data_IF_357705722821
#
_entry.id   IF_357705722821
#
_cell.length_a   1.000
_cell.length_b   1.000
_cell.length_c   1.000
_cell.angle_alpha   90.00
_cell.angle_beta   90.00
_cell.angle_gamma   90.00
#
_symmetry.space_group_name_H-M   'P 1'
#
loop_
_entity.id
_entity.type
_entity.pdbx_description
1 polymer ?
#
# COMPACT_ATOMS: atom_id res chain seq x y z
N UNK A 1 -41.33 -49.21 14.34
CA UNK A 1 -41.10 -47.57 13.78
C UNK A 1 -40.45 -46.99 15.09
N UNK A 2 -39.48 -46.69 14.68
CA UNK A 2 -38.60 -45.96 13.82
C UNK A 2 -37.22 -45.94 13.39
N UNK A 3 -37.08 -46.40 11.77
CA UNK A 3 -36.01 -46.36 11.19
C UNK A 3 -36.00 -45.44 10.02
N UNK A 4 -34.84 -44.57 10.43
CA UNK A 4 -34.07 -43.93 8.96
C UNK A 4 -34.84 -42.73 8.59
N UNK A 5 -34.25 -41.15 8.91
CA UNK A 5 -34.17 -40.27 7.95
C UNK A 5 -33.38 -39.22 8.10
N UNK A 6 -31.79 -39.02 7.97
CA UNK A 6 -31.41 -39.01 6.83
C UNK A 6 -30.99 -37.43 6.85
N UNK A 7 -30.04 -36.55 6.34
CA UNK A 7 -29.27 -36.15 6.44
C UNK A 7 -30.10 -34.53 5.45
N UNK A 8 -29.81 -33.27 5.95
CA UNK A 8 -29.78 -32.15 4.75
C UNK A 8 -29.48 -30.89 5.46
N UNK A 9 -28.21 -30.97 5.85
CA UNK A 9 -27.38 -29.46 6.19
C UNK A 9 -27.01 -28.95 4.87
N UNK A 10 -27.25 -27.84 4.51
CA UNK A 10 -26.14 -26.93 3.61
C UNK A 10 -26.25 -25.21 4.05
N UNK A 11 -24.83 -25.13 4.82
CA UNK A 11 -24.36 -23.95 5.25
C UNK A 11 -23.27 -23.80 3.93
N UNK A 12 -24.61 -22.88 3.02
CA UNK A 12 -23.45 -22.42 1.69
C UNK A 12 -23.05 -20.85 2.21
N UNK A 13 -21.87 -20.61 2.68
CA UNK A 13 -21.58 -19.46 2.78
C UNK A 13 -20.50 -19.23 1.39
N UNK A 14 -21.21 -18.70 0.31
CA UNK A 14 -20.25 -18.50 -0.23
C UNK A 14 -19.70 -16.51 -0.01
N UNK A 15 -18.77 -17.19 0.64
CA UNK A 15 -17.92 -15.32 0.40
C UNK A 15 -16.83 -15.48 -0.60
N UNK A 16 -17.29 -14.72 -1.60
CA UNK A 16 -16.36 -14.28 -2.45
C UNK A 16 -15.71 -12.79 -1.84
N UNK A 17 -14.81 -13.00 -1.18
CA UNK A 17 -13.57 -11.83 -0.74
C UNK A 17 -12.99 -11.80 -2.69
N UNK A 18 -13.72 -10.68 -3.21
CA UNK A 18 -13.44 -10.09 -4.48
C UNK A 18 -11.89 -9.59 -3.98
N UNK A 19 -10.72 -10.20 -3.91
CA UNK A 19 -9.48 -9.50 -3.89
C UNK A 19 -9.29 -8.01 -4.70
N UNK A 20 -8.50 -7.26 -4.09
CA UNK A 20 -8.52 -6.02 -4.95
C UNK A 20 -7.36 -6.04 -6.29
N UNK A 21 -7.72 -6.24 -7.39
CA UNK A 21 -6.93 -6.19 -8.06
C UNK A 21 -5.40 -5.09 -8.03
N UNK A 22 -6.37 -3.57 -7.94
CA UNK A 22 -5.36 -3.12 -7.88
C UNK A 22 -3.74 -3.00 -7.02
N UNK A 23 -3.67 -4.19 -5.77
CA UNK A 23 -2.02 -4.32 -5.17
C UNK A 23 -1.60 -4.67 -6.66
N UNK A 24 -1.93 -5.74 -7.30
CA UNK A 24 -0.93 -6.29 -8.32
C UNK A 24 -0.57 -5.09 -9.09
N UNK A 25 -0.46 -4.04 -8.99
CA UNK A 25 -0.45 -3.05 -10.03
C UNK A 25 1.41 -2.32 -9.41
N UNK A 26 1.31 -2.54 -8.08
CA UNK A 26 2.54 -1.85 -7.75
C UNK A 26 3.22 -2.83 -6.68
N UNK A 27 4.87 -2.69 -6.69
CA UNK A 27 5.67 -3.83 -6.48
C UNK A 27 6.75 -2.64 -5.41
N UNK A 28 6.94 -2.84 -4.52
CA UNK A 28 7.71 -2.13 -3.90
C UNK A 28 8.61 -2.52 -2.69
N UNK A 29 9.82 -2.50 -2.70
CA UNK A 29 10.60 -2.55 -1.81
C UNK A 29 11.32 -1.81 -1.12
N UNK A 30 11.69 -1.45 0.11
CA UNK A 30 12.17 -0.90 1.01
C UNK A 30 13.55 -1.68 1.54
N UNK A 31 14.68 -1.39 1.53
CA UNK A 31 15.93 -1.87 1.93
C UNK A 31 17.04 -0.43 2.09
N UNK A 32 18.02 -0.45 3.39
CA UNK A 32 19.05 0.11 3.61
C UNK A 32 18.28 1.81 3.53
N UNK A 33 17.76 1.89 3.25
CA UNK A 33 17.05 3.27 3.14
C UNK A 33 16.66 4.05 1.57
N UNK A 34 16.88 2.36 0.81
CA UNK A 34 16.91 2.75 -0.53
C UNK A 34 15.22 2.16 -0.90
N UNK A 35 14.81 2.42 -2.29
CA UNK A 35 13.58 2.58 -2.49
C UNK A 35 13.69 1.50 -4.09
N UNK A 36 13.20 0.44 -4.28
CA UNK A 36 12.68 0.05 -5.53
C UNK A 36 11.04 -0.04 -5.89
N UNK A 37 10.64 0.76 -6.61
CA UNK A 37 9.04 0.66 -7.10
C UNK A 37 8.80 0.23 -8.81
N UNK A 38 8.29 0.00 -8.53
CA UNK A 38 7.28 -0.27 -9.96
C UNK A 38 5.70 -0.51 -9.90
N UNK A 39 5.63 1.02 -10.80
CA UNK A 39 4.07 1.19 -10.54
C UNK A 39 3.79 1.58 -11.88
N UNK A 40 2.98 0.73 -12.66
CA UNK A 40 1.81 0.73 -13.92
C UNK A 40 0.66 1.25 -13.72
N UNK A 41 0.26 2.57 -14.16
CA UNK A 41 -0.93 3.18 -14.24
C UNK A 41 -1.70 2.95 -12.72
N UNK A 42 -0.90 3.58 -11.58
CA UNK A 42 -1.49 3.13 -10.55
C UNK A 42 -1.95 4.66 -9.72
N UNK A 43 -3.21 4.63 -8.78
CA UNK A 43 -2.79 5.61 -8.22
C UNK A 43 -2.43 6.36 -7.03
N UNK A 44 -1.45 7.28 -7.05
CA UNK A 44 -0.50 7.38 -5.61
C UNK A 44 -1.24 6.94 -4.38
N UNK A 45 -2.17 7.26 -4.09
CA UNK A 45 -2.73 6.82 -2.93
C UNK A 45 -2.74 5.34 -2.94
N UNK A 46 -2.54 4.06 -4.07
CA UNK A 46 -2.43 2.89 -3.92
C UNK A 46 -0.83 3.08 -3.85
N UNK A 47 -0.01 3.60 -4.51
CA UNK A 47 1.65 3.61 -4.05
C UNK A 47 2.01 3.87 -2.28
N UNK A 48 1.24 4.76 -1.77
CA UNK A 48 1.77 5.03 -0.71
C UNK A 48 0.91 4.08 0.55
N UNK A 49 0.16 3.65 0.06
CA UNK A 49 -0.91 2.03 0.69
C UNK A 49 0.08 1.04 0.74
N UNK A 50 1.02 0.71 -0.47
CA UNK A 50 2.37 -0.41 -0.47
C UNK A 50 3.39 0.30 0.39
N UNK A 51 3.32 1.68 0.27
CA UNK A 51 4.79 2.16 1.42
C UNK A 51 4.31 1.89 2.79
N UNK A 52 3.21 1.66 3.11
CA UNK A 52 2.67 2.34 4.20
C UNK A 52 2.65 0.66 4.77
N UNK A 53 2.72 -0.69 3.99
CA UNK A 53 2.31 -1.89 4.18
C UNK A 53 3.80 -2.38 4.06
N UNK A 54 4.73 -1.85 3.89
CA UNK A 54 6.06 -2.94 3.31
C UNK A 54 7.12 -1.48 4.42
N UNK A 55 7.05 -0.54 4.41
CA UNK A 55 7.58 0.35 5.31
C UNK A 55 7.10 0.50 6.80
N UNK A 56 5.75 0.67 6.60
CA UNK A 56 5.21 -0.11 7.98
C UNK A 56 4.72 1.87 8.05
N UNK A 57 5.36 2.67 7.67
CA UNK A 57 4.56 4.07 7.52
C UNK A 57 2.83 4.71 7.76
N UNK A 58 2.69 5.63 8.45
CA UNK A 58 1.29 6.05 8.74
C UNK A 58 1.12 7.19 7.82
N UNK A 59 0.36 7.06 6.83
CA UNK A 59 -0.19 8.23 5.75
C UNK A 59 -1.22 9.02 6.74
N UNK A 60 -1.11 10.25 6.38
CA UNK A 60 -1.82 11.46 7.27
C UNK A 60 -2.61 12.15 6.19
N UNK A 61 -4.18 12.54 6.33
CA UNK A 61 -4.94 13.13 5.05
C UNK A 61 -4.53 12.68 3.90
N UNK A 62 -4.59 11.05 3.83
CA UNK A 62 -4.01 10.32 2.02
C UNK A 62 -5.23 10.72 1.68
N UNK A 63 -6.30 11.20 2.04
CA UNK A 63 -7.65 11.71 0.92
C UNK A 63 -7.23 12.99 0.32
N UNK A 64 -6.41 13.76 0.10
CA UNK A 64 -6.40 14.57 -0.37
C UNK A 64 -5.15 14.44 -1.14
N UNK A 65 -5.03 13.07 -1.80
CA UNK A 65 -3.84 13.06 -2.49
C UNK A 65 -4.85 13.02 -4.27
N UNK A 66 -4.17 13.74 -5.38
CA UNK A 66 -4.65 13.61 -6.58
C UNK A 66 -5.13 12.54 -6.95
N UNK A 67 -6.45 12.29 -7.55
CA UNK A 67 -7.16 11.14 -8.51
C UNK A 67 -6.39 10.67 -9.13
N UNK A 68 -5.16 11.35 -10.23
CA UNK A 68 -4.17 10.87 -11.30
C UNK A 68 -3.80 9.68 -10.73
N UNK A 69 -3.70 8.95 -12.36
CA UNK A 69 -2.52 7.57 -12.46
C UNK A 69 -1.20 7.89 -13.16
N UNK A 70 -0.42 6.92 -12.52
CA UNK A 70 1.12 7.84 -12.53
C UNK A 70 1.64 6.03 -13.23
N UNK A 71 2.40 6.07 -14.23
CA UNK A 71 3.14 4.85 -14.65
C UNK A 71 4.86 5.19 -13.98
N UNK A 72 5.24 4.12 -12.82
CA UNK A 72 7.02 4.81 -12.74
C UNK A 72 7.90 3.78 -11.89
N UNK A 73 8.73 4.04 -12.54
CA UNK A 73 10.44 2.52 -12.42
C UNK A 73 10.98 3.55 -11.43
N UNK A 74 11.40 2.90 -10.25
CA UNK A 74 12.63 3.85 -9.19
C UNK A 74 13.22 2.52 -9.28
N UNK A 75 14.58 2.66 -9.59
CA UNK A 75 15.70 1.32 -8.88
C UNK A 75 16.40 1.67 -7.92
N UNK A 76 16.74 1.09 -6.79
CA UNK A 76 17.83 1.55 -5.79
C UNK A 76 17.79 3.16 -5.33
N UNK A 77 16.98 4.02 -5.12
CA UNK A 77 16.83 5.24 -5.38
C UNK A 77 16.71 5.68 -3.68
N UNK A 78 17.12 6.58 -2.94
CA UNK A 78 16.76 6.98 -1.48
C UNK A 78 15.41 7.30 -0.99
N UNK A 79 15.30 6.95 -0.55
CA UNK A 79 13.87 6.66 0.45
C UNK A 79 12.85 8.35 0.35
N UNK A 80 13.87 9.70 0.64
CA UNK A 80 13.28 10.67 0.80
C UNK A 80 13.27 10.91 -0.64
N UNK A 81 13.99 10.83 -1.32
CA UNK A 81 14.17 11.10 -3.08
C UNK A 81 13.35 10.55 -3.60
N UNK A 82 12.50 9.22 -3.44
CA UNK A 82 11.43 8.45 -3.91
C UNK A 82 10.26 9.07 -3.71
N UNK A 83 10.37 9.16 -2.44
CA UNK A 83 9.06 10.28 -1.94
C UNK A 83 8.81 11.21 -2.75
N UNK A 84 9.57 12.12 -2.91
CA UNK A 84 9.90 13.49 -3.77
C UNK A 84 9.32 13.40 -4.85
N UNK A 85 9.37 12.18 -5.56
CA UNK A 85 9.36 11.90 -6.89
C UNK A 85 7.72 11.26 -6.87
N UNK A 86 7.38 10.49 -5.77
CA UNK A 86 6.36 9.94 -5.77
C UNK A 86 5.16 11.08 -5.59
N UNK A 87 5.46 11.77 -4.89
CA UNK A 87 4.34 13.17 -4.46
C UNK A 87 4.78 14.53 -5.07
N UNK A 88 5.28 14.64 -6.48
CA UNK A 88 6.02 15.65 -7.01
C UNK A 88 4.86 16.94 -7.31
N UNK A 89 2.96 15.98 -7.48
CA UNK A 89 2.38 16.56 -7.77
C UNK A 89 1.44 16.91 -6.84
N UNK A 90 1.89 16.53 -5.60
CA UNK A 90 0.84 16.56 -4.13
C UNK A 90 1.84 18.59 -3.48
N UNK A 91 0.81 19.40 -3.57
CA UNK A 91 1.12 20.94 -2.92
C UNK A 91 1.84 20.72 -1.53
N UNK A 92 2.90 20.52 -1.64
CA UNK A 92 3.01 20.35 0.20
C UNK A 92 2.98 18.90 0.76
N UNK A 93 3.83 18.18 0.95
CA UNK A 93 4.05 17.19 2.43
C UNK A 93 5.24 17.40 3.31
N UNK A 94 5.18 16.62 4.42
CA UNK A 94 5.94 16.38 5.46
C UNK A 94 6.55 14.75 5.68
N UNK A 95 7.80 15.13 5.92
CA UNK A 95 8.22 13.49 6.45
C UNK A 95 8.51 13.81 7.58
N UNK A 96 7.78 12.82 8.97
CA UNK A 96 8.12 12.73 9.94
C UNK A 96 9.56 11.54 9.90
N UNK A 97 10.60 11.81 10.76
CA UNK A 97 11.81 10.37 10.60
C UNK A 97 10.92 9.61 11.53
N UNK A 98 11.25 8.22 11.53
CA UNK A 98 11.24 7.54 12.37
C UNK A 98 12.16 7.41 13.70
N UNK A 99 11.87 7.87 14.94
CA UNK A 99 12.23 7.83 16.17
C UNK A 99 12.50 6.18 16.43
N UNK A 100 13.75 5.96 16.82
CA UNK A 100 14.11 3.85 16.87
C UNK A 100 12.80 3.35 16.54
N UNK A 101 12.68 2.00 16.06
CA UNK A 101 11.73 1.02 16.35
C UNK A 101 11.50 0.35 15.07
N UNK A 102 10.72 -0.47 15.09
CA UNK A 102 10.38 -1.51 13.52
C UNK A 102 10.11 -0.82 12.91
N UNK A 103 10.31 -1.14 11.30
CA UNK A 103 9.53 -0.62 10.03
C UNK A 103 11.08 -0.34 9.37
N UNK A 104 10.84 -0.79 7.75
CA UNK A 104 11.58 -0.90 6.76
C UNK A 104 12.07 0.68 6.58
N UNK A 105 10.81 1.72 6.52
CA UNK A 105 10.93 2.47 6.31
C UNK A 105 11.68 3.85 7.31
N UNK A 106 12.64 4.87 6.83
CA UNK A 106 12.83 5.75 7.66
C UNK A 106 12.24 6.58 8.45
N UNK A 107 11.02 6.77 7.68
CA UNK A 107 9.59 7.83 8.19
C UNK A 107 8.68 7.08 8.67
N UNK A 108 7.85 7.54 10.06
CA UNK A 108 6.86 7.26 10.39
C UNK A 108 5.68 7.82 9.94
N UNK A 109 5.77 8.60 9.17
CA UNK A 109 4.65 9.72 9.19
C UNK A 109 4.64 10.14 7.56
N UNK A 110 3.83 10.07 6.56
CA UNK A 110 4.12 10.47 5.62
C UNK A 110 2.57 11.79 5.72
N UNK A 111 2.98 12.78 5.71
CA UNK A 111 1.70 14.04 6.08
C UNK A 111 1.53 14.96 4.48
N UNK A 112 0.37 14.80 4.16
CA UNK A 112 -0.85 15.18 2.76
C UNK A 112 -1.11 16.95 3.18
#
# INVERSE_FOLDING_TARGET
MELLRSLLTPLVLLGLTATPALAQQVTLTIQDGRVSLDANNAPVSVILSEWARVGGSRVVNGERLPGGLVSLRLSDVPEREALDIVLRDVSGYLLAPRQAGAGASRFDRILI
#
